data_IF_279155372206
#
_entry.id   IF_279155372206
#
_cell.length_a   1.000
_cell.length_b   1.000
_cell.length_c   1.000
_cell.angle_alpha   90.00
_cell.angle_beta   90.00
_cell.angle_gamma   90.00
#
_symmetry.space_group_name_H-M   'P 1'
#
loop_
_entity.id
_entity.type
_entity.pdbx_description
1 polymer ?
#
# COMPACT_ATOMS: atom_id res chain seq x y z
N UNK A 1 -16.83 19.29 26.75
CA UNK A 1 -16.67 17.55 26.51
C UNK A 1 -16.18 16.47 25.20
N UNK A 2 -17.86 17.53 24.11
CA UNK A 2 -18.15 16.55 23.18
C UNK A 2 -17.13 16.72 21.84
N UNK A 3 -16.71 17.74 21.90
CA UNK A 3 -15.47 17.92 21.24
C UNK A 3 -14.36 17.40 20.93
N UNK A 4 -13.75 16.91 22.54
CA UNK A 4 -13.13 15.94 22.61
C UNK A 4 -13.04 14.24 22.16
N UNK A 5 -14.55 14.35 22.91
CA UNK A 5 -14.84 12.44 22.65
C UNK A 5 -15.00 12.18 20.54
N UNK A 6 -15.16 13.22 19.95
CA UNK A 6 -15.15 13.37 18.77
C UNK A 6 -14.12 13.22 17.87
N UNK A 7 -12.92 13.55 18.39
CA UNK A 7 -11.66 13.74 18.20
C UNK A 7 -10.88 12.35 17.97
N UNK A 8 -11.15 11.47 19.13
CA UNK A 8 -10.82 10.21 19.51
C UNK A 8 -11.88 9.27 18.46
N UNK A 9 -13.03 9.30 18.55
CA UNK A 9 -13.62 8.31 17.19
C UNK A 9 -13.32 8.26 16.00
N UNK A 10 -12.64 9.84 15.50
CA UNK A 10 -12.52 10.21 13.86
C UNK A 10 -10.74 9.16 14.32
N UNK A 11 -9.92 9.57 15.23
CA UNK A 11 -8.64 8.69 15.35
C UNK A 11 -8.63 7.13 14.87
N UNK A 12 -9.90 6.42 15.98
CA UNK A 12 -9.96 5.40 16.28
C UNK A 12 -10.41 4.64 15.08
N UNK A 13 -11.57 4.97 13.98
CA UNK A 13 -12.14 4.89 12.64
C UNK A 13 -11.12 4.75 11.43
N UNK A 14 -9.90 6.14 11.90
CA UNK A 14 -8.47 5.84 10.65
C UNK A 14 -7.94 4.68 11.15
N UNK A 15 -7.42 4.83 12.06
CA UNK A 15 -6.74 3.32 12.95
C UNK A 15 -7.10 2.02 12.11
N UNK A 16 -8.40 1.73 12.32
CA UNK A 16 -9.20 0.32 11.97
C UNK A 16 -8.75 0.62 10.27
N UNK A 17 -8.41 1.19 9.45
CA UNK A 17 -8.01 1.21 8.02
C UNK A 17 -6.58 1.06 8.04
N UNK A 18 -6.05 1.56 9.29
CA UNK A 18 -4.21 1.12 8.99
C UNK A 18 -3.51 2.92 9.23
N UNK A 19 -4.33 3.94 9.62
CA UNK A 19 -4.16 5.36 9.47
C UNK A 19 -4.31 5.75 10.90
N UNK A 20 -2.61 6.93 10.99
CA UNK A 20 -2.89 7.94 12.44
C UNK A 20 -3.16 9.05 11.57
N UNK A 21 -4.46 9.54 12.25
CA UNK A 21 -4.49 10.85 11.67
C UNK A 21 -4.25 11.69 12.87
N UNK A 22 -3.79 12.94 12.64
CA UNK A 22 -3.51 14.44 13.04
C UNK A 22 -4.57 15.13 12.50
N UNK A 23 -4.28 16.46 13.28
CA UNK A 23 -5.12 17.37 13.74
C UNK A 23 -3.94 18.51 13.52
N UNK A 24 -4.37 19.69 12.74
CA UNK A 24 -3.58 20.88 12.69
C UNK A 24 -2.72 20.99 13.97
N UNK A 25 -3.30 20.73 15.06
CA UNK A 25 -2.33 21.23 16.43
C UNK A 25 -1.56 19.94 17.28
N UNK A 26 -1.86 19.14 16.43
CA UNK A 26 -1.06 17.63 16.47
C UNK A 26 0.06 17.33 15.96
N UNK A 27 1.50 17.16 16.89
CA UNK A 27 2.54 16.97 16.54
C UNK A 27 2.67 16.01 16.07
N UNK A 28 3.24 15.51 14.77
CA UNK A 28 3.15 14.17 14.17
C UNK A 28 5.09 14.25 14.00
N UNK A 29 6.22 14.83 14.74
CA UNK A 29 7.05 15.01 14.23
C UNK A 29 8.41 13.69 15.11
N UNK A 30 7.67 13.38 16.32
CA UNK A 30 7.93 12.13 17.13
C UNK A 30 7.48 11.00 16.10
N UNK A 31 7.02 10.65 15.29
CA UNK A 31 6.73 9.01 14.76
C UNK A 31 7.46 9.32 13.02
N UNK A 32 7.30 10.35 12.50
CA UNK A 32 7.07 11.24 11.43
C UNK A 32 7.87 12.34 10.91
N UNK A 33 9.17 11.81 11.12
CA UNK A 33 10.02 13.10 10.62
C UNK A 33 10.41 13.48 9.25
N UNK A 34 10.04 15.15 9.23
CA UNK A 34 10.07 15.79 8.08
C UNK A 34 8.75 15.81 7.47
N UNK A 35 7.54 15.56 8.30
CA UNK A 35 6.09 15.54 7.26
C UNK A 35 5.99 16.72 7.02
N UNK A 36 6.00 17.02 5.77
CA UNK A 36 5.40 18.23 4.97
C UNK A 36 4.27 18.94 5.61
N UNK A 37 3.34 18.14 6.32
CA UNK A 37 1.77 18.77 7.16
C UNK A 37 1.58 18.73 8.31
N UNK A 38 2.86 18.67 8.80
CA UNK A 38 3.42 18.68 10.45
C UNK A 38 2.61 20.14 10.74
N UNK A 39 1.60 20.02 11.84
CA UNK A 39 1.20 21.24 12.44
C UNK A 39 0.53 22.39 11.29
N UNK A 40 0.40 22.11 10.13
CA UNK A 40 -0.61 22.78 9.54
C UNK A 40 -1.40 22.27 8.70
N UNK A 41 -2.21 21.42 8.58
CA UNK A 41 -3.63 20.62 8.58
C UNK A 41 -3.92 19.11 8.50
N UNK A 42 -5.20 19.21 8.58
CA UNK A 42 -5.41 17.80 8.92
C UNK A 42 -4.53 16.32 8.07
N UNK A 43 -4.52 15.54 8.45
CA UNK A 43 -3.13 14.72 7.37
C UNK A 43 -3.57 13.10 8.16
N UNK A 44 -3.23 11.99 7.28
CA UNK A 44 -3.21 10.72 7.67
C UNK A 44 -2.04 10.23 7.18
N UNK A 45 -1.29 9.29 8.47
CA UNK A 45 0.07 8.79 8.01
C UNK A 45 -0.21 7.31 7.97
N UNK A 46 0.28 6.54 6.87
CA UNK A 46 -0.28 4.91 6.80
C UNK A 46 1.10 4.50 7.46
N UNK A 47 0.48 3.20 8.79
CA UNK A 47 0.71 2.72 9.75
C UNK A 47 1.41 1.32 9.09
N UNK A 48 1.40 0.93 7.81
CA UNK A 48 1.61 -0.22 6.89
C UNK A 48 3.13 -0.08 6.96
N UNK A 49 3.75 -1.45 7.53
CA UNK A 49 5.18 -1.72 7.10
C UNK A 49 6.02 -0.96 6.07
N UNK A 50 7.05 -0.56 6.05
CA UNK A 50 7.67 -0.09 4.73
C UNK A 50 6.45 0.52 3.51
N UNK A 51 5.59 1.44 4.43
CA UNK A 51 4.76 2.44 3.17
C UNK A 51 4.94 3.92 4.25
N UNK A 52 5.74 4.93 3.68
CA UNK A 52 5.90 6.29 4.31
C UNK A 52 4.51 7.35 3.44
N UNK A 53 3.79 6.66 3.13
CA UNK A 53 2.13 7.45 2.37
C UNK A 53 1.79 8.43 3.66
N UNK A 54 1.47 9.03 2.90
CA UNK A 54 0.52 10.57 3.68
C UNK A 54 0.03 11.34 2.89
N UNK A 55 -1.18 11.22 3.53
CA UNK A 55 -2.46 11.73 3.11
C UNK A 55 -3.46 13.00 3.52
N UNK A 56 -4.07 13.65 2.88
CA UNK A 56 -5.02 14.76 3.55
C UNK A 56 -6.45 14.84 3.11
N UNK A 57 -6.99 13.81 2.07
CA UNK A 57 -8.34 13.14 2.28
C UNK A 57 -8.41 12.30 2.44
N UNK A 58 -9.71 11.75 2.83
CA UNK A 58 -10.25 10.75 3.51
C UNK A 58 -10.30 9.60 2.31
N UNK A 59 -10.66 10.36 1.27
CA UNK A 59 -11.04 9.40 -0.01
C UNK A 59 -9.40 8.64 -0.38
N UNK A 60 -8.86 9.58 -0.48
CA UNK A 60 -7.17 9.01 -1.00
C UNK A 60 -7.01 7.62 0.22
N UNK A 61 -7.35 8.05 1.22
CA UNK A 61 -6.92 7.48 3.05
C UNK A 61 -7.66 5.76 2.53
N UNK A 62 -8.82 5.88 2.28
CA UNK A 62 -9.79 4.85 1.81
C UNK A 62 -9.12 4.02 0.30
N UNK A 63 -8.84 4.66 -0.40
CA UNK A 63 -8.30 4.16 -1.97
C UNK A 63 -6.86 3.39 -1.58
N UNK A 64 -6.34 3.94 -0.53
CA UNK A 64 -5.08 3.78 -0.09
C UNK A 64 -5.10 2.35 0.61
N UNK A 65 -6.22 1.99 1.46
CA UNK A 65 -6.35 1.05 2.22
C UNK A 65 -6.43 -0.44 1.50
N UNK A 66 -7.50 -0.14 0.43
CA UNK A 66 -7.77 -0.38 -0.49
C UNK A 66 -7.04 -1.15 -1.51
N UNK A 67 -5.47 -0.32 -1.94
CA UNK A 67 -4.75 -0.76 -2.43
C UNK A 67 -3.90 -2.11 -1.55
N UNK A 68 -3.63 -1.95 0.18
CA UNK A 68 -2.57 -2.60 0.68
C UNK A 68 -3.58 -3.98 0.75
N UNK A 69 -4.51 -3.82 0.92
CA UNK A 69 -5.64 -5.15 0.88
C UNK A 69 -5.15 -6.24 -0.23
N UNK A 70 -6.00 -4.95 -1.62
CA UNK A 70 -5.65 -6.09 -2.49
C UNK A 70 -4.06 -6.71 -2.97
N UNK A 71 -3.13 -5.61 -2.33
CA UNK A 71 -2.07 -6.38 -2.72
C UNK A 71 -1.43 -7.17 -2.28
N UNK A 72 -1.70 -7.46 -0.75
CA UNK A 72 -1.74 -8.66 0.26
C UNK A 72 -2.29 -9.85 0.06
N UNK A 73 -3.87 -9.71 -0.37
CA UNK A 73 -4.33 -11.06 -1.30
C UNK A 73 -3.44 -11.13 -2.58
N UNK A 74 -2.71 -10.64 -3.05
CA UNK A 74 -1.56 -11.19 -4.69
C UNK A 74 -0.74 -12.14 -3.82
N UNK A 75 -0.32 -11.71 -2.90
CA UNK A 75 0.95 -11.93 -2.25
C UNK A 75 0.55 -13.11 -1.50
N UNK A 76 -0.72 -13.27 -1.03
CA UNK A 76 -1.11 -14.49 -0.19
C UNK A 76 -1.58 -15.58 -1.58
N UNK A 77 -1.76 -15.68 -2.77
CA UNK A 77 -1.68 -15.99 -4.24
C UNK A 77 -0.49 -16.90 -4.60
N UNK A 78 0.28 -16.34 -3.64
CA UNK A 78 1.94 -16.28 -4.25
C UNK A 78 2.51 -15.67 -5.26
N UNK A 79 1.66 -14.01 -5.63
CA UNK A 79 2.45 -13.54 -6.48
C UNK A 79 2.64 -11.88 -6.19
N UNK A 80 3.87 -11.38 -6.34
CA UNK A 80 4.28 -10.03 -6.55
C UNK A 80 3.64 -8.73 -7.63
N UNK A 81 2.92 -7.80 -7.44
CA UNK A 81 2.63 -6.55 -8.32
C UNK A 81 4.05 -5.74 -7.71
N UNK A 82 4.12 -4.79 -9.34
CA UNK A 82 5.02 -4.05 -9.19
C UNK A 82 4.17 -2.95 -10.11
N UNK A 83 4.35 -1.98 -9.68
CA UNK A 83 3.70 -0.75 -10.72
C UNK A 83 4.84 -0.44 -11.23
N UNK A 84 3.79 0.39 -12.36
CA UNK A 84 4.93 1.22 -13.35
C UNK A 84 6.16 1.89 -13.14
N UNK A 85 5.92 2.70 -11.74
CA UNK A 85 7.12 3.61 -11.29
C UNK A 85 7.74 2.99 -9.97
N UNK A 86 7.47 1.60 -10.24
CA UNK A 86 8.29 0.81 -9.31
C UNK A 86 9.56 0.29 -9.45
N UNK A 87 10.36 -0.15 -9.25
CA UNK A 87 11.61 -0.89 -9.58
C UNK A 87 11.35 -2.23 -9.12
N UNK A 88 11.29 -3.37 -9.97
CA UNK A 88 11.52 -4.94 -9.14
C UNK A 88 12.69 -4.76 -8.77
N UNK A 89 14.18 -4.24 -9.64
CA UNK A 89 14.87 -5.01 -8.77
C UNK A 89 15.49 -6.47 -9.23
N UNK A 90 14.82 -6.97 -10.34
CA UNK A 90 14.86 -8.21 -10.86
C UNK A 90 15.58 -7.87 -12.28
N UNK A 91 16.72 -8.38 -12.39
CA UNK A 91 17.67 -8.02 -13.51
C UNK A 91 17.11 -8.96 -15.08
N UNK A 92 16.39 -9.91 -14.46
CA UNK A 92 15.73 -10.90 -15.10
C UNK A 92 14.68 -11.22 -15.67
N UNK A 93 13.93 -9.68 -15.38
CA UNK A 93 12.17 -9.71 -15.44
C UNK A 93 12.26 -8.88 -16.57
N UNK A 94 11.58 -9.27 -17.66
CA UNK A 94 11.61 -9.18 -18.85
C UNK A 94 10.62 -7.54 -19.02
N UNK A 95 10.15 -7.50 -17.86
CA UNK A 95 9.56 -5.55 -17.67
C UNK A 95 10.67 -4.90 -16.76
N UNK A 96 11.67 -5.05 -16.63
CA UNK A 96 12.68 -4.59 -15.92
C UNK A 96 12.98 -2.95 -16.23
N UNK A 97 12.71 -2.14 -16.00
CA UNK A 97 13.13 -0.51 -16.72
C UNK A 97 11.83 -0.07 -17.67
N UNK A 98 10.92 -1.18 -18.04
CA UNK A 98 9.63 -0.51 -18.46
C UNK A 98 8.71 0.55 -17.49
N UNK A 99 8.48 1.29 -18.13
CA UNK A 99 7.10 2.25 -16.81
C UNK A 99 5.56 1.29 -17.44
N UNK A 100 5.67 0.17 -16.95
CA UNK A 100 4.28 -0.65 -16.89
C UNK A 100 4.54 -1.45 -15.41
N UNK A 101 3.10 -1.54 -15.09
CA UNK A 101 2.36 -2.40 -13.57
C UNK A 101 2.14 -3.90 -14.79
N UNK A 102 3.61 -5.10 -13.31
CA UNK A 102 3.74 -6.24 -13.86
C UNK A 102 3.76 -6.94 -12.57
N UNK A 103 3.46 -8.76 -12.85
CA UNK A 103 3.53 -9.55 -11.59
C UNK A 103 4.27 -10.06 -11.53
N UNK A 104 5.11 -10.75 -10.77
CA UNK A 104 5.75 -12.00 -10.22
C UNK A 104 5.48 -13.22 -9.56
N UNK A 105 5.98 -14.45 -9.83
CA UNK A 105 5.42 -15.62 -9.13
C UNK A 105 6.26 -15.31 -7.65
N UNK A 106 5.96 -15.60 -6.70
CA UNK A 106 7.04 -15.82 -5.57
C UNK A 106 7.18 -17.30 -4.87
N UNK A 107 6.70 -18.15 -5.82
CA UNK A 107 6.67 -19.51 -5.23
C UNK A 107 8.25 -19.88 -5.64
N UNK A 108 9.09 -20.54 -4.71
CA UNK A 108 10.23 -20.98 -4.74
C UNK A 108 10.38 -21.87 -6.46
N UNK A 109 11.79 -21.48 -6.76
CA UNK A 109 12.08 -21.68 -7.59
C UNK A 109 11.39 -21.25 -9.13
N UNK A 110 10.76 -20.57 -9.39
CA UNK A 110 9.78 -19.95 -9.86
C UNK A 110 10.17 -18.66 -10.51
N UNK A 111 10.58 -18.19 -11.41
CA UNK A 111 11.14 -16.94 -12.30
C UNK A 111 9.83 -16.57 -13.38
N UNK A 112 8.78 -16.78 -13.26
CA UNK A 112 7.58 -16.13 -14.27
C UNK A 112 7.40 -14.94 -14.20
N UNK A 113 6.93 -13.82 -14.99
CA UNK A 113 6.34 -12.33 -14.67
C UNK A 113 5.34 -12.77 -15.74
N UNK A 114 4.67 -11.82 -15.34
CA UNK A 114 2.91 -11.72 -16.39
C UNK A 114 2.89 -10.11 -16.63
N UNK A 115 2.38 -9.88 -17.33
CA UNK A 115 2.18 -8.42 -17.82
C UNK A 115 0.80 -8.12 -17.57
N UNK A 116 -0.40 -8.79 -17.03
CA UNK A 116 -1.48 -8.51 -16.76
C UNK A 116 -1.89 -9.85 -15.65
N UNK A 117 -3.41 -9.50 -15.01
CA UNK A 117 -3.63 -10.49 -14.14
C UNK A 117 -4.22 -11.62 -14.65
N UNK A 118 -4.71 -11.44 -16.16
CA UNK A 118 -5.59 -12.62 -16.94
C UNK A 118 -4.06 -13.34 -17.26
N UNK A 119 -2.73 -13.18 -17.91
CA UNK A 119 -2.00 -13.98 -18.28
C UNK A 119 -1.45 -15.02 -16.84
N UNK A 120 -1.40 -14.13 -15.29
CA UNK A 120 -1.42 -14.64 -13.97
C UNK A 120 -2.65 -15.65 -13.84
N UNK A 121 -3.36 -15.45 -14.10
CA UNK A 121 -4.53 -15.92 -13.49
C UNK A 121 -4.31 -17.23 -14.44
N UNK A 122 -4.66 -17.49 -15.56
CA UNK A 122 -4.13 -18.33 -16.42
C UNK A 122 -3.26 -19.22 -16.10
N UNK A 123 -1.95 -19.00 -15.55
CA UNK A 123 -0.55 -19.55 -14.88
C UNK A 123 -1.18 -20.31 -14.28
N UNK A 124 -2.39 -19.59 -12.74
CA UNK A 124 -1.98 -20.29 -11.65
C UNK A 124 -3.27 -21.60 -12.16
N UNK A 125 -4.10 -21.67 -13.24
CA UNK A 125 -5.04 -22.60 -13.59
C UNK A 125 -4.47 -23.63 -13.65
N UNK A 126 -3.34 -23.43 -14.59
CA UNK A 126 -2.40 -25.08 -15.09
C UNK A 126 -1.47 -25.41 -13.71
N UNK A 127 -1.12 -24.21 -13.03
CA UNK A 127 0.06 -24.83 -12.10
C UNK A 127 -0.88 -24.21 -10.41
N UNK A 128 -1.80 -25.14 -10.33
CA UNK A 128 -2.35 -24.73 -8.82
C UNK A 128 -1.35 -25.22 -8.00
N UNK A 129 -1.65 -24.37 -6.80
CA UNK A 129 -0.37 -24.76 -5.49
C UNK A 129 -0.36 -26.12 -5.17
N UNK A 130 0.32 -26.67 -4.97
CA UNK A 130 1.04 -27.59 -4.79
C UNK A 130 1.04 -27.55 -3.28
#
# INVERSE_FOLDING_TARGET
MIRHFKWHKKRDDSLQHGFMRYSPMDDCSDRFRGCSHNRKQTHYHCLKESCDRVYISTSDVQMHANYHRKDTAIIQEGFQRFRATENCATASCLFFGQRTTHFHCRRSGCSFTFKNKADMGNFQKYFPKL
#
